data_IF_099728409918
#
_entry.id   IF_099728409918
#
_cell.length_a   1.000
_cell.length_b   1.000
_cell.length_c   1.000
_cell.angle_alpha   90.00
_cell.angle_beta   90.00
_cell.angle_gamma   90.00
#
_symmetry.space_group_name_H-M   'P 1'
#
loop_
_entity.id
_entity.type
_entity.pdbx_description
1 polymer ?
#
# COMPACT_ATOMS: atom_id res chain seq x y z
N UNK A 1 33.57 50.46 -15.48
CA UNK A 1 32.14 50.21 -15.67
C UNK A 1 32.03 48.71 -15.97
N UNK A 2 32.13 48.26 -17.49
CA UNK A 2 31.92 46.65 -18.01
C UNK A 2 32.58 45.97 -17.46
N UNK A 3 33.46 45.80 -17.25
CA UNK A 3 34.44 44.90 -15.43
C UNK A 3 33.66 44.14 -14.59
N UNK A 4 33.26 45.44 -14.02
CA UNK A 4 32.06 45.25 -12.72
C UNK A 4 31.11 44.29 -13.01
N UNK A 5 30.22 44.22 -13.79
CA UNK A 5 28.94 43.84 -14.51
C UNK A 5 29.12 42.97 -14.92
N UNK A 6 30.28 42.26 -15.94
CA UNK A 6 31.13 41.08 -16.02
C UNK A 6 30.76 39.93 -14.45
N UNK A 7 31.38 40.60 -13.44
CA UNK A 7 31.26 39.63 -12.84
C UNK A 7 30.41 39.13 -11.96
N UNK A 8 29.43 40.58 -11.65
CA UNK A 8 28.32 40.21 -11.50
C UNK A 8 27.17 38.94 -11.94
N UNK A 9 27.16 39.18 -13.48
CA UNK A 9 26.67 37.76 -14.63
C UNK A 9 27.53 36.67 -14.24
N UNK A 10 29.08 36.64 -14.00
CA UNK A 10 29.25 35.34 -13.98
C UNK A 10 28.82 34.60 -12.59
N UNK A 11 29.18 35.38 -11.65
CA UNK A 11 28.40 35.02 -10.31
C UNK A 11 26.83 34.61 -10.71
N UNK A 12 26.22 35.22 -10.77
CA UNK A 12 24.42 35.11 -10.89
C UNK A 12 24.65 33.69 -11.66
N UNK A 13 25.32 33.33 -13.08
CA UNK A 13 25.28 32.34 -13.80
C UNK A 13 25.90 30.95 -12.82
N UNK A 14 26.73 31.21 -12.60
CA UNK A 14 27.25 30.15 -11.63
C UNK A 14 26.46 29.51 -10.36
N UNK A 15 25.43 30.64 -9.96
CA UNK A 15 24.52 30.09 -8.90
C UNK A 15 23.63 29.56 -9.47
N UNK A 16 22.67 29.81 -10.77
CA UNK A 16 21.72 29.09 -11.21
C UNK A 16 22.18 27.63 -11.65
N UNK A 17 23.28 27.49 -12.53
CA UNK A 17 23.56 26.60 -12.82
C UNK A 17 24.22 25.28 -11.86
N UNK A 18 24.81 25.70 -10.56
CA UNK A 18 24.48 24.99 -9.18
C UNK A 18 23.19 24.84 -8.61
N UNK A 19 22.28 26.03 -8.35
CA UNK A 19 20.99 25.51 -7.74
C UNK A 19 20.26 24.50 -9.22
N UNK A 20 20.42 24.86 -10.21
CA UNK A 20 20.03 23.97 -11.62
C UNK A 20 20.22 22.41 -11.35
N UNK A 21 21.83 22.06 -10.95
CA UNK A 21 22.37 20.87 -10.62
C UNK A 21 21.56 20.06 -9.19
N UNK A 22 21.43 20.88 -7.98
CA UNK A 22 21.06 20.57 -6.64
C UNK A 22 19.60 19.92 -7.64
N UNK A 23 18.74 21.15 -7.74
CA UNK A 23 17.31 20.46 -7.87
C UNK A 23 17.04 18.71 -8.65
N UNK A 24 18.11 19.41 -9.96
CA UNK A 24 18.00 17.66 -10.77
C UNK A 24 18.15 16.63 -10.26
N UNK A 25 19.42 17.40 -9.56
CA UNK A 25 20.03 15.77 -8.45
C UNK A 25 18.74 15.12 -7.40
N UNK A 26 18.05 16.49 -7.08
CA UNK A 26 16.92 16.15 -5.92
C UNK A 26 16.03 15.31 -6.84
N UNK A 27 15.31 15.54 -7.52
CA UNK A 27 14.14 14.92 -8.76
C UNK A 27 14.34 13.54 -8.84
N UNK A 28 15.83 13.23 -9.49
CA UNK A 28 16.08 12.00 -10.06
C UNK A 28 16.77 10.91 -8.33
N UNK A 29 17.08 11.71 -7.21
CA UNK A 29 16.44 10.92 -6.38
C UNK A 29 15.64 10.50 -5.52
N UNK A 30 14.69 11.39 -5.58
CA UNK A 30 13.50 11.68 -4.43
C UNK A 30 12.67 10.54 -5.48
N UNK A 31 12.33 10.61 -5.91
CA UNK A 31 11.04 9.93 -6.75
C UNK A 31 10.80 8.92 -5.79
N UNK A 32 9.56 9.15 -5.19
CA UNK A 32 8.71 8.00 -4.22
C UNK A 32 9.04 6.76 -4.94
N UNK A 33 9.08 5.68 -4.27
CA UNK A 33 9.32 4.69 -4.80
C UNK A 33 7.97 3.95 -4.84
N UNK A 34 7.23 3.08 -6.22
CA UNK A 34 5.54 2.95 -6.41
C UNK A 34 5.20 2.26 -4.85
N UNK A 35 3.93 2.44 -4.72
CA UNK A 35 3.35 1.75 -3.13
C UNK A 35 2.73 0.54 -3.74
N UNK A 36 3.24 -0.41 -3.11
CA UNK A 36 2.79 -1.90 -3.41
C UNK A 36 2.48 -2.42 -1.98
N UNK A 37 2.16 -1.63 -0.41
CA UNK A 37 1.29 -1.51 0.38
C UNK A 37 0.02 -2.14 0.56
N UNK A 38 -0.97 -2.74 1.01
CA UNK A 38 -1.99 -3.05 1.04
C UNK A 38 -2.14 -4.83 1.01
N UNK A 39 -3.34 -5.59 1.14
CA UNK A 39 -3.45 -6.52 0.86
C UNK A 39 -4.19 -7.21 -0.57
N UNK A 40 -3.42 -7.68 -1.56
CA UNK A 40 -3.68 -8.63 -2.76
C UNK A 40 -4.19 -9.66 -2.59
N UNK A 41 -4.98 -9.88 -3.53
CA UNK A 41 -5.61 -11.32 -4.07
C UNK A 41 -5.06 -11.72 -5.25
N UNK A 42 -4.23 -12.88 -5.29
CA UNK A 42 -3.01 -13.55 -6.59
C UNK A 42 -4.57 -14.51 -6.96
N UNK A 43 -4.08 -14.63 -8.47
CA UNK A 43 -5.49 -14.94 -8.85
C UNK A 43 -4.00 -16.01 -10.14
N UNK A 44 -5.09 -17.36 -10.64
CA UNK A 44 -4.12 -17.99 -12.13
C UNK A 44 -4.71 -17.21 -13.34
N UNK A 45 -3.32 -16.76 -13.51
CA UNK A 45 -3.05 -16.51 -15.33
C UNK A 45 -4.86 -16.32 -15.98
N UNK A 46 -5.00 -15.75 -16.36
CA UNK A 46 -5.90 -16.15 -16.87
C UNK A 46 -7.53 -15.70 -16.52
N UNK A 47 -7.36 -15.85 -15.33
CA UNK A 47 -8.89 -15.97 -14.80
C UNK A 47 -9.03 -14.63 -14.03
N UNK A 48 -10.57 -13.99 -14.48
CA UNK A 48 -10.98 -12.58 -14.44
C UNK A 48 -11.53 -12.76 -12.98
N UNK A 49 -11.49 -11.36 -12.27
CA UNK A 49 -11.71 -11.38 -10.57
C UNK A 49 -13.24 -11.89 -9.97
N UNK A 50 -14.05 -11.72 -11.19
CA UNK A 50 -15.41 -11.80 -10.77
C UNK A 50 -16.34 -13.36 -10.07
N UNK A 51 -15.44 -14.75 -10.43
CA UNK A 51 -16.07 -15.97 -9.88
C UNK A 51 -15.12 -16.90 -9.32
N UNK A 52 -13.55 -16.44 -8.98
CA UNK A 52 -12.61 -17.07 -8.69
C UNK A 52 -12.70 -16.62 -7.08
N UNK A 53 -12.21 -17.98 -6.44
CA UNK A 53 -11.82 -17.67 -5.06
C UNK A 53 -10.23 -17.66 -5.35
N UNK A 54 -9.55 -16.61 -4.61
CA UNK A 54 -7.90 -16.26 -4.99
C UNK A 54 -7.31 -17.46 -4.72
N UNK A 55 -6.29 -17.79 -5.22
CA UNK A 55 -5.31 -18.76 -4.96
C UNK A 55 -4.36 -18.18 -3.46
N UNK A 56 -3.99 -17.07 -3.77
CA UNK A 56 -3.38 -17.08 -2.72
C UNK A 56 -3.74 -15.17 -2.13
N UNK A 57 -3.76 -15.28 -0.85
CA UNK A 57 -4.02 -13.86 -0.06
C UNK A 57 -2.65 -13.57 0.06
N UNK A 58 -2.16 -12.35 -0.75
CA UNK A 58 -0.65 -11.28 0.17
C UNK A 58 -0.88 -9.95 0.31
N UNK A 59 -0.23 -10.14 1.69
CA UNK A 59 -0.23 -8.95 2.46
C UNK A 59 1.37 -8.23 2.31
N UNK A 60 1.55 -6.99 1.92
CA UNK A 60 2.58 -6.31 1.56
C UNK A 60 2.34 -5.02 2.42
N UNK A 61 3.44 -4.80 3.35
CA UNK A 61 3.84 -3.82 4.29
C UNK A 61 4.62 -3.15 4.06
N UNK A 62 5.42 -1.61 3.40
CA UNK A 62 6.03 -1.31 3.25
C UNK A 62 6.76 -0.43 3.39
N UNK A 63 8.00 -0.04 3.56
CA UNK A 63 9.03 0.74 4.55
C UNK A 63 9.97 1.20 3.60
N UNK A 64 9.92 2.40 2.62
CA UNK A 64 10.71 2.86 2.08
C UNK A 64 11.35 2.03 0.97
N UNK A 65 12.37 1.19 0.64
CA UNK A 65 12.75 0.31 -0.39
C UNK A 65 12.82 -0.99 0.70
N UNK A 66 12.12 -1.24 2.05
CA UNK A 66 11.79 -2.54 2.67
C UNK A 66 10.37 -3.19 2.70
N UNK A 67 10.06 -4.66 2.06
CA UNK A 67 9.03 -5.00 2.25
C UNK A 67 8.69 -6.08 2.67
N UNK A 68 7.94 -6.23 3.76
CA UNK A 68 7.48 -7.39 4.60
C UNK A 68 6.17 -7.62 3.67
N UNK A 69 6.26 -8.90 3.42
CA UNK A 69 5.57 -9.67 2.46
C UNK A 69 4.84 -10.62 2.85
N UNK A 70 3.83 -10.93 3.39
CA UNK A 70 2.99 -12.04 3.86
C UNK A 70 2.19 -12.65 3.13
N UNK A 71 2.73 -13.90 2.20
CA UNK A 71 2.52 -14.73 1.35
C UNK A 71 1.58 -16.06 1.95
N UNK A 72 0.57 -15.89 1.78
CA UNK A 72 -0.48 -17.32 2.89
C UNK A 72 0.37 -18.07 4.36
N UNK A 73 0.40 -16.90 4.75
CA UNK A 73 0.67 -16.94 6.18
C UNK A 73 2.79 -17.01 6.39
N UNK A 74 2.90 -16.93 5.39
CA UNK A 74 4.62 -17.03 5.30
C UNK A 74 5.43 -15.88 4.91
N UNK A 75 5.68 -14.86 6.43
CA UNK A 75 6.42 -13.49 6.23
C UNK A 75 7.72 -13.88 5.47
N UNK A 76 7.77 -12.85 5.10
CA UNK A 76 9.56 -12.66 4.05
C UNK A 76 9.40 -10.97 4.16
N UNK A 77 11.15 -10.70 4.44
CA UNK A 77 11.37 -9.52 4.17
C UNK A 77 11.79 -9.63 3.14
N UNK A 78 11.99 -8.32 2.09
CA UNK A 78 12.31 -8.28 0.83
C UNK A 78 12.91 -7.29 1.03
N UNK A 79 13.96 -6.49 0.05
CA UNK A 79 14.44 -5.41 -0.22
C UNK A 79 14.41 -5.48 -1.98
N UNK A 80 13.83 -4.11 -2.36
CA UNK A 80 13.43 -3.39 -3.64
C UNK A 80 15.03 -3.55 -4.38
N UNK A 81 15.57 -4.26 -5.10
CA UNK A 81 16.37 -4.44 -6.02
C UNK A 81 16.90 -3.02 -7.65
N UNK A 82 15.37 -3.41 -7.73
CA UNK A 82 15.70 -2.44 -8.59
C UNK A 82 13.85 -1.51 -9.13
N UNK A 83 13.57 -0.59 -9.84
CA UNK A 83 12.60 -0.17 -10.02
C UNK A 83 12.71 0.19 -11.46
N UNK A 84 12.03 -0.16 -12.69
CA UNK A 84 11.94 0.50 -14.19
C UNK A 84 11.08 0.72 -14.51
N UNK A 85 10.96 2.36 -14.77
CA UNK A 85 9.73 3.20 -15.12
C UNK A 85 9.87 3.20 -16.48
N UNK A 86 9.30 2.63 -17.76
CA UNK A 86 9.15 2.82 -19.07
C UNK A 86 7.86 4.11 -19.19
N UNK A 87 8.48 4.95 -18.94
CA UNK A 87 7.50 6.47 -19.18
C UNK A 87 7.09 6.63 -20.80
N UNK A 88 5.63 5.94 -21.28
CA UNK A 88 5.31 6.05 -22.38
C UNK A 88 4.81 7.19 -23.07
N UNK A 89 5.04 7.77 -24.00
CA UNK A 89 4.92 9.46 -24.76
C UNK A 89 3.62 9.63 -24.51
N UNK A 90 2.76 8.26 -25.24
CA UNK A 90 1.23 9.04 -25.19
C UNK A 90 0.15 8.01 -24.43
N UNK A 91 0.78 6.83 -23.12
CA UNK A 91 -0.38 5.80 -22.32
C UNK A 91 0.51 5.95 -20.54
N UNK A 92 0.36 5.25 -20.15
CA UNK A 92 0.17 5.06 -18.60
C UNK A 92 1.54 4.51 -18.49
N UNK A 93 2.46 5.25 -17.33
CA UNK A 93 3.87 4.66 -17.23
C UNK A 93 3.66 2.87 -16.64
N UNK A 94 4.37 2.65 -17.37
CA UNK A 94 4.48 1.10 -16.81
C UNK A 94 5.76 1.17 -16.03
N UNK A 95 5.54 -0.22 -15.07
CA UNK A 95 6.69 -0.09 -14.21
C UNK A 95 6.73 -1.46 -13.63
N UNK A 96 7.85 -2.01 -13.89
CA UNK A 96 8.46 -3.30 -13.65
C UNK A 96 9.26 -3.05 -12.03
N UNK A 97 8.77 -3.69 -10.87
CA UNK A 97 9.16 -3.78 -9.52
C UNK A 97 10.06 -5.17 -8.97
N UNK A 98 11.18 -4.72 -8.58
CA UNK A 98 11.94 -6.29 -8.44
C UNK A 98 12.34 -6.47 -6.83
N UNK A 99 11.61 -7.08 -6.11
CA UNK A 99 11.56 -7.07 -4.67
C UNK A 99 13.13 -8.73 -4.45
N UNK A 100 13.97 -8.58 -3.95
CA UNK A 100 14.79 -9.67 -3.16
C UNK A 100 15.08 -9.38 -1.78
N UNK A 101 15.15 -11.03 -1.60
CA UNK A 101 15.60 -11.54 -0.31
C UNK A 101 16.46 -12.68 -0.44
N UNK A 102 18.09 -12.68 -1.03
CA UNK A 102 18.74 -13.90 -1.51
C UNK A 102 18.22 -15.27 -1.86
N UNK A 103 17.90 -15.78 -1.48
CA UNK A 103 16.95 -16.77 -2.07
C UNK A 103 15.73 -16.85 -3.05
N UNK A 104 15.22 -15.67 -2.85
CA UNK A 104 13.40 -15.15 -3.61
C UNK A 104 13.16 -14.04 -3.97
N UNK A 105 12.64 -13.78 -5.23
CA UNK A 105 12.86 -12.42 -5.69
C UNK A 105 11.27 -12.89 -6.52
N UNK A 106 10.52 -11.72 -6.04
CA UNK A 106 9.20 -11.19 -6.87
C UNK A 106 9.42 -9.83 -7.57
N UNK A 107 8.46 -9.88 -8.64
CA UNK A 107 8.51 -9.01 -9.52
C UNK A 107 7.03 -8.44 -10.07
N UNK A 108 7.07 -7.46 -10.36
CA UNK A 108 5.63 -6.66 -10.10
C UNK A 108 5.74 -6.04 -11.39
N UNK A 109 4.70 -6.57 -12.48
CA UNK A 109 4.68 -5.58 -13.89
C UNK A 109 3.56 -5.36 -14.22
N UNK A 110 3.44 -4.37 -14.39
CA UNK A 110 2.07 -2.98 -14.19
C UNK A 110 1.94 -1.75 -14.74
N UNK A 111 0.85 -0.82 -14.59
CA UNK A 111 0.86 0.50 -14.56
C UNK A 111 1.34 0.97 -13.08
N UNK A 112 1.24 2.24 -13.32
CA UNK A 112 2.45 2.65 -11.72
C UNK A 112 0.89 3.22 -11.35
N UNK A 113 1.21 2.49 -9.67
CA UNK A 113 -0.28 3.03 -8.91
C UNK A 113 -1.35 2.28 -9.45
N UNK A 114 -1.25 1.57 -10.34
CA UNK A 114 -2.70 0.72 -11.03
C UNK A 114 -2.82 -0.39 -9.72
N UNK A 115 -3.90 -0.93 -9.18
CA UNK A 115 -4.84 -2.30 -8.84
C UNK A 115 -4.21 -3.28 -8.86
N UNK A 116 -3.79 -3.49 -10.20
CA UNK A 116 -3.50 -5.03 -10.59
C UNK A 116 -1.99 -5.08 -11.26
N UNK A 117 -1.41 -6.00 -10.65
CA UNK A 117 0.13 -6.10 -11.18
C UNK A 117 -0.02 -7.66 -12.11
N UNK A 118 1.10 -7.84 -12.34
CA UNK A 118 1.68 -9.39 -13.10
C UNK A 118 2.28 -9.42 -12.10
N UNK A 119 2.03 -10.10 -11.44
CA UNK A 119 3.02 -10.70 -10.09
C UNK A 119 3.79 -11.95 -10.62
N UNK A 120 5.19 -12.46 -10.72
CA UNK A 120 5.73 -13.51 -10.94
C UNK A 120 6.91 -13.99 -9.17
N UNK A 121 6.88 -15.06 -9.12
CA UNK A 121 8.00 -15.25 -8.45
C UNK A 121 8.82 -16.45 -8.55
N UNK A 122 10.36 -16.02 -7.98
CA UNK A 122 11.26 -17.35 -8.46
C UNK A 122 11.55 -17.35 -7.16
N UNK A 123 12.29 -18.86 -6.60
CA UNK A 123 12.84 -18.95 -5.72
C UNK A 123 11.86 -20.16 -4.69
N UNK A 124 11.15 -19.96 -3.39
CA UNK A 124 10.54 -20.85 -2.72
C UNK A 124 9.09 -20.63 -3.39
N UNK A 125 8.38 -19.93 -3.76
CA UNK A 125 7.27 -20.22 -4.63
C UNK A 125 7.88 -19.49 -6.31
N UNK A 126 7.63 -20.52 -6.85
CA UNK A 126 7.48 -20.18 -8.75
C UNK A 126 6.54 -20.32 -9.35
N UNK A 127 6.36 -19.14 -9.97
CA UNK A 127 5.04 -19.08 -11.21
C UNK A 127 5.19 -17.67 -11.27
N UNK A 128 4.13 -17.49 -12.11
CA UNK A 128 3.32 -15.51 -12.57
C UNK A 128 1.82 -15.95 -12.59
N UNK A 129 1.07 -14.75 -11.58
CA UNK A 129 -0.24 -15.11 -11.56
C UNK A 129 -0.34 -13.35 -11.25
N UNK A 130 -1.42 -13.19 -11.93
CA UNK A 130 -2.46 -11.74 -11.28
C UNK A 130 -2.59 -11.42 -10.10
N UNK A 131 -2.25 -10.23 -9.75
CA UNK A 131 -2.21 -9.84 -7.97
C UNK A 131 -3.11 -8.77 -8.61
N UNK A 132 -4.59 -8.55 -7.92
CA UNK A 132 -5.73 -7.34 -7.42
C UNK A 132 -5.29 -7.08 -6.26
N UNK A 133 -5.22 -5.41 -5.95
CA UNK A 133 -5.08 -5.04 -4.94
C UNK A 133 -6.59 -5.09 -4.59
N UNK A 134 -6.71 -5.15 -3.17
CA UNK A 134 -8.56 -5.43 -2.31
C UNK A 134 -8.41 -4.27 -1.16
N UNK A 135 -7.56 -4.11 -0.53
CA UNK A 135 -7.35 -3.00 0.26
C UNK A 135 -6.18 -2.20 0.60
N UNK A 136 -5.89 -1.01 0.13
CA UNK A 136 -4.86 0.63 0.91
C UNK A 136 -4.57 0.21 2.53
N UNK A 137 -3.25 0.27 2.60
CA UNK A 137 -3.27 0.88 4.34
C UNK A 137 -3.74 1.81 4.36
N UNK A 138 -3.96 2.84 3.79
CA UNK A 138 -4.88 4.55 4.01
C UNK A 138 -6.31 4.55 3.91
N UNK A 139 -7.00 2.96 3.28
CA UNK A 139 -8.01 3.92 3.08
C UNK A 139 -9.00 4.03 4.65
N UNK A 140 -8.44 4.77 5.69
CA UNK A 140 -9.74 4.96 6.78
C UNK A 140 -11.15 5.18 6.38
N UNK A 141 -11.20 3.23 7.13
CA UNK A 141 -12.73 3.18 7.19
C UNK A 141 -13.14 4.86 7.13
N UNK A 142 -13.95 5.13 6.02
CA UNK A 142 -15.14 6.14 6.32
C UNK A 142 -16.34 5.71 7.23
N UNK A 143 -15.72 5.95 8.28
CA UNK A 143 -17.02 5.55 9.75
C UNK A 143 -17.69 6.75 9.43
N UNK A 144 -19.22 5.75 8.55
CA UNK A 144 -20.32 6.28 8.45
C UNK A 144 -21.01 6.87 9.16
N UNK A 145 -21.26 8.29 8.79
CA UNK A 145 -21.47 9.19 9.88
C UNK A 145 -23.22 9.14 10.22
N UNK A 146 -23.60 7.86 9.14
CA UNK A 146 -25.45 7.58 9.55
C UNK A 146 -25.65 6.38 10.72
N UNK A 147 -24.50 7.00 11.80
CA UNK A 147 -25.39 6.47 12.71
C UNK A 147 -26.89 7.09 13.17
N UNK A 148 -27.53 6.79 13.09
CA UNK A 148 -28.79 7.35 13.39
C UNK A 148 -29.06 7.15 14.88
N UNK A 149 -29.07 7.85 15.72
CA UNK A 149 -29.20 7.80 17.68
C UNK A 149 -30.07 8.09 17.34
N UNK A 150 -30.68 7.01 17.81
CA UNK A 150 -32.15 7.15 18.49
C UNK A 150 -32.09 6.94 19.84
N UNK A 151 -32.40 8.57 19.87
CA UNK A 151 -32.06 9.10 21.09
C UNK A 151 -32.86 8.29 22.24
N UNK A 152 -32.01 7.81 23.07
CA UNK A 152 -32.27 7.41 24.86
C UNK A 152 -33.41 8.42 25.35
N UNK A 153 -34.41 8.06 25.74
CA UNK A 153 -35.28 8.70 26.82
C UNK A 153 -36.09 7.70 27.85
N UNK A 154 -35.97 8.03 28.84
CA UNK A 154 -36.61 7.45 30.23
C UNK A 154 -35.73 6.30 30.46
N UNK A 155 -35.13 5.97 31.14
CA UNK A 155 -35.50 6.34 33.38
C UNK A 155 -37.08 5.77 33.65
N UNK A 156 -36.94 4.40 34.08
CA UNK A 156 -37.42 4.13 35.46
C UNK A 156 -36.79 2.66 35.56
N UNK A 157 -36.38 3.33 37.24
CA UNK A 157 -35.49 2.07 38.23
C UNK A 157 -36.97 1.33 38.49
N UNK A 158 -36.79 0.08 38.41
CA UNK A 158 -37.65 -0.51 39.67
C UNK A 158 -37.03 -1.15 40.45
N UNK A 159 -37.73 -1.09 41.79
CA UNK A 159 -37.06 -1.31 43.54
C UNK A 159 -36.78 -3.06 43.39
N UNK A 160 -36.15 -3.43 43.38
CA UNK A 160 -35.97 -5.13 44.02
C UNK A 160 -36.64 -5.25 45.47
N UNK A 161 -37.50 -5.76 45.54
CA UNK A 161 -38.24 -6.26 46.71
C UNK A 161 -38.72 -7.59 46.62
N UNK A 162 -37.61 -8.70 47.22
CA UNK A 162 -37.74 -9.74 48.28
C UNK A 162 -38.80 -9.66 49.13
N UNK A 163 -39.42 -10.84 49.02
CA UNK A 163 -39.20 -11.61 50.33
C UNK A 163 -39.96 -13.08 50.13
N UNK A 164 -39.55 -13.45 50.93
CA UNK A 164 -40.15 -14.87 51.44
C UNK A 164 -40.12 -16.22 50.94
N UNK A 165 -39.83 -16.96 51.47
CA UNK A 165 -39.98 -18.67 51.41
C UNK A 165 -41.11 -18.92 51.97
N UNK A 166 -41.87 -19.26 51.51
CA UNK A 166 -43.48 -20.57 52.60
C UNK A 166 -42.94 -21.54 52.29
N UNK A 167 -42.55 -22.64 52.73
CA UNK A 167 -43.00 -24.07 53.09
C UNK A 167 -44.23 -24.17 53.00
N UNK A 168 -44.87 -25.28 52.42
CA UNK A 168 -46.10 -25.91 53.36
C UNK A 168 -46.09 -27.84 52.59
N UNK A 169 -46.02 -28.23 53.48
CA UNK A 169 -46.47 -29.43 53.87
C UNK A 169 -47.84 -29.81 53.57
N UNK A 170 -48.42 -30.52 52.70
CA UNK A 170 -49.37 -31.35 52.76
C UNK A 170 -49.42 -32.71 51.96
N UNK A 171 -49.78 -33.77 53.40
CA UNK A 171 -50.36 -35.48 52.82
C UNK A 171 -50.53 -35.96 51.10
#
# INVERSE_FOLDING_TARGET
MRRATSVYILMMLAFAVGLWAILSFGSLLLRAPTDLAGVWHVYSPGHEQEDADPLHVVRIDQSGRYFQVNFDGHSMSLKQAGEQIDAARTGPDHVTIRLINGQTELMFVGTAGAEVYTLSARGRWNGTWRAVRVERPHSRRSRDPTGTRTASAAHTISPRTDPTIQIDARL
#
